data_IF_360877580684
#
_entry.id   IF_360877580684
#
_cell.length_a   1.000
_cell.length_b   1.000
_cell.length_c   1.000
_cell.angle_alpha   90.00
_cell.angle_beta   90.00
_cell.angle_gamma   90.00
#
_symmetry.space_group_name_H-M   'P 1'
#
loop_
_entity.id
_entity.type
_entity.pdbx_description
1 polymer ?
#
# COMPACT_ATOMS: atom_id res chain seq x y z
N UNK A 1 24.32 -10.89 8.69
CA UNK A 1 23.63 -12.33 9.14
C UNK A 1 22.25 -12.29 7.92
N UNK A 2 22.05 -13.34 7.29
CA UNK A 2 21.10 -13.04 6.42
C UNK A 2 19.75 -13.39 7.11
N UNK A 3 18.71 -12.64 7.12
CA UNK A 3 16.95 -12.80 7.72
C UNK A 3 16.74 -13.58 6.27
N UNK A 4 16.18 -15.28 7.36
CA UNK A 4 15.28 -16.04 6.57
C UNK A 4 13.76 -15.39 6.11
N UNK A 5 14.02 -14.80 4.67
CA UNK A 5 12.54 -14.50 4.22
C UNK A 5 11.49 -15.64 4.71
N UNK A 6 10.38 -15.00 4.91
CA UNK A 6 9.24 -16.09 5.39
C UNK A 6 8.45 -16.85 4.16
N UNK A 7 8.02 -18.42 4.54
CA UNK A 7 7.12 -18.51 3.51
C UNK A 7 6.28 -17.46 2.85
N UNK A 8 5.22 -16.51 3.61
CA UNK A 8 4.24 -16.12 3.00
C UNK A 8 4.74 -15.32 1.86
N UNK A 9 6.48 -14.45 2.14
CA UNK A 9 6.76 -13.68 1.50
C UNK A 9 7.15 -14.23 -0.09
N UNK A 10 7.83 -15.52 0.21
CA UNK A 10 7.78 -16.02 -0.93
C UNK A 10 7.14 -16.53 -2.18
N UNK A 11 5.66 -17.02 -1.38
CA UNK A 11 4.09 -17.36 -1.86
C UNK A 11 3.81 -16.02 -2.61
N UNK A 12 4.01 -14.66 -2.19
CA UNK A 12 3.53 -13.48 -2.43
C UNK A 12 4.26 -13.17 -3.49
N UNK A 13 5.31 -13.33 -3.61
CA UNK A 13 6.43 -12.43 -4.80
C UNK A 13 5.93 -13.79 -5.67
N UNK A 14 6.54 -15.09 -5.65
CA UNK A 14 5.53 -16.44 -6.92
C UNK A 14 4.70 -15.81 -7.31
N UNK A 15 3.09 -15.62 -6.98
CA UNK A 15 1.76 -15.13 -7.04
C UNK A 15 2.17 -14.21 -8.18
N UNK A 16 2.45 -12.67 -7.36
CA UNK A 16 2.34 -11.63 -8.17
C UNK A 16 3.26 -11.42 -9.42
N UNK A 17 4.48 -12.08 -9.32
CA UNK A 17 5.56 -12.39 -10.65
C UNK A 17 5.02 -13.65 -11.67
N UNK A 18 3.66 -13.92 -11.52
CA UNK A 18 2.86 -14.83 -12.24
C UNK A 18 2.13 -14.19 -13.16
N UNK A 19 2.25 -14.97 -14.50
CA UNK A 19 1.75 -14.15 -15.55
C UNK A 19 -0.15 -14.14 -15.44
N UNK A 20 -0.35 -15.22 -14.86
CA UNK A 20 -1.96 -14.82 -14.58
C UNK A 20 -2.57 -13.49 -13.66
N UNK A 21 -1.52 -13.54 -12.74
CA UNK A 21 -1.97 -12.64 -11.92
C UNK A 21 -1.66 -11.13 -12.25
N UNK A 22 -0.06 -10.86 -12.88
CA UNK A 22 -0.30 -9.85 -14.05
C UNK A 22 -1.22 -9.54 -14.97
N UNK A 23 -1.56 -10.38 -15.75
CA UNK A 23 -2.77 -10.28 -16.75
C UNK A 23 -3.94 -9.78 -16.07
N UNK A 24 -4.81 -10.32 -14.95
CA UNK A 24 -5.42 -10.16 -14.33
C UNK A 24 -5.17 -8.88 -14.14
N UNK A 25 -4.65 -8.05 -13.24
CA UNK A 25 -4.38 -6.96 -12.33
C UNK A 25 -4.23 -6.09 -13.29
N UNK A 26 -3.80 -6.05 -14.52
CA UNK A 26 -3.20 -5.50 -15.65
C UNK A 26 -4.44 -5.04 -16.20
N UNK A 27 -5.21 -5.92 -16.68
CA UNK A 27 -6.23 -6.30 -17.69
C UNK A 27 -7.69 -5.78 -16.51
N UNK A 28 -7.69 -5.52 -15.54
CA UNK A 28 -8.90 -5.49 -14.86
C UNK A 28 -8.37 -3.95 -14.20
N UNK A 29 -7.57 -3.53 -13.86
CA UNK A 29 -7.41 -2.53 -13.28
C UNK A 29 -6.22 -1.06 -14.21
N UNK A 30 -6.01 -1.47 -15.45
CA UNK A 30 -5.50 -0.60 -16.58
C UNK A 30 -4.07 -0.54 -16.67
N UNK A 31 -3.25 -1.20 -15.84
CA UNK A 31 -1.51 -1.12 -15.66
C UNK A 31 -1.32 0.36 -14.88
N UNK A 32 -2.06 0.42 -14.30
CA UNK A 32 -1.39 2.06 -13.67
C UNK A 32 -1.62 2.22 -12.55
N UNK A 33 -2.68 1.95 -12.22
CA UNK A 33 -3.53 1.89 -10.36
C UNK A 33 -3.98 0.47 -9.90
N UNK A 34 -3.59 -0.02 -8.84
CA UNK A 34 -4.18 -0.89 -8.55
C UNK A 34 -5.33 -1.32 -6.97
N UNK A 35 -5.62 0.07 -6.85
CA UNK A 35 -6.48 0.17 -5.63
C UNK A 35 -8.09 0.50 -5.81
N UNK A 36 -9.09 0.12 -5.08
CA UNK A 36 -10.32 0.40 -4.43
C UNK A 36 -10.55 1.79 -4.72
N UNK A 37 -11.38 2.46 -5.92
CA UNK A 37 -11.57 3.61 -5.95
C UNK A 37 -12.69 3.95 -5.37
N UNK A 38 -12.72 5.37 -5.18
CA UNK A 38 -14.04 6.20 -4.49
C UNK A 38 -14.78 6.45 -5.77
N UNK A 39 -15.98 5.26 -5.97
CA UNK A 39 -17.08 5.36 -7.03
C UNK A 39 -18.42 6.62 -6.90
N UNK A 40 -18.36 7.54 -8.10
CA UNK A 40 -19.58 8.70 -7.89
C UNK A 40 -21.01 8.21 -8.61
N UNK A 41 -21.15 6.86 -9.61
CA UNK A 41 -21.94 5.98 -10.60
C UNK A 41 -21.53 4.60 -10.12
N UNK A 42 -22.39 3.56 -10.61
CA UNK A 42 -22.33 2.68 -11.07
C UNK A 42 -21.17 2.17 -12.35
N UNK A 43 -21.28 3.19 -13.17
CA UNK A 43 -20.80 2.88 -14.42
C UNK A 43 -19.57 4.08 -14.63
N UNK A 44 -19.11 4.77 -13.56
CA UNK A 44 -17.85 5.19 -13.63
C UNK A 44 -16.83 4.38 -13.70
N UNK A 45 -15.66 4.55 -14.57
CA UNK A 45 -14.47 3.89 -15.30
C UNK A 45 -13.55 4.05 -13.83
N UNK A 46 -12.91 2.57 -13.96
CA UNK A 46 -12.03 2.77 -12.41
C UNK A 46 -11.05 3.58 -12.76
N UNK A 47 -10.37 4.06 -13.12
CA UNK A 47 -9.06 5.05 -13.26
C UNK A 47 -9.55 6.55 -12.40
N UNK A 48 -10.67 7.38 -12.63
CA UNK A 48 -11.00 8.24 -12.22
C UNK A 48 -11.25 7.71 -10.71
N UNK A 49 -12.13 6.63 -10.41
CA UNK A 49 -12.53 6.41 -8.85
C UNK A 49 -11.28 6.22 -8.23
N UNK A 50 -9.90 5.69 -8.69
CA UNK A 50 -8.68 5.10 -8.27
C UNK A 50 -8.09 6.66 -7.85
N UNK A 51 -8.06 7.51 -8.57
CA UNK A 51 -7.25 8.69 -8.47
C UNK A 51 -8.32 9.69 -7.64
N UNK A 52 -9.85 9.42 -7.44
CA UNK A 52 -10.50 10.20 -6.35
C UNK A 52 -10.06 9.81 -5.12
N UNK A 53 -9.75 8.39 -4.75
CA UNK A 53 -8.97 7.87 -3.49
C UNK A 53 -7.60 8.70 -2.95
N UNK A 54 -7.36 8.43 -4.30
CA UNK A 54 -5.02 8.92 -3.96
C UNK A 54 -5.58 10.48 -3.15
N UNK A 55 -6.45 11.55 -4.23
CA UNK A 55 -6.92 12.79 -3.68
C UNK A 55 -7.45 12.79 -2.78
N UNK A 56 -8.00 12.15 -2.33
CA UNK A 56 -8.98 11.70 -1.14
C UNK A 56 -8.21 11.42 0.38
N UNK A 57 -7.26 10.66 0.16
CA UNK A 57 -5.77 9.93 1.38
C UNK A 57 -4.90 11.55 1.52
N UNK A 58 -4.77 11.85 0.42
CA UNK A 58 -3.62 12.78 0.43
C UNK A 58 -4.56 14.23 0.67
N UNK A 59 -5.77 14.03 0.38
CA UNK A 59 -6.15 15.71 1.34
C UNK A 59 -5.97 15.63 3.29
N UNK A 60 -6.50 14.47 3.38
CA UNK A 60 -6.05 14.17 5.24
C UNK A 60 -4.77 14.11 5.62
N UNK A 61 -3.48 14.27 4.51
CA UNK A 61 -2.39 14.99 5.54
C UNK A 61 -3.05 16.21 5.87
N UNK A 62 -1.67 16.37 6.88
CA UNK A 62 -1.41 17.73 7.38
C UNK A 62 -1.07 18.61 6.02
N UNK A 63 -0.10 18.15 5.29
CA UNK A 63 0.40 18.80 4.01
C UNK A 63 1.48 18.05 3.73
N UNK A 64 1.77 17.11 2.07
CA UNK A 64 3.07 17.09 1.36
C UNK A 64 3.26 17.73 0.39
N UNK A 65 4.45 18.80 0.81
CA UNK A 65 5.10 19.29 -0.25
C UNK A 65 6.08 18.63 -0.90
N UNK A 66 6.80 19.75 -1.81
CA UNK A 66 7.83 19.33 -3.08
C UNK A 66 9.49 18.59 -2.03
N UNK A 67 9.51 18.72 -0.69
CA UNK A 67 10.41 18.72 0.00
C UNK A 67 10.32 17.33 0.78
N UNK A 68 8.85 16.71 0.90
CA UNK A 68 8.49 15.91 1.69
C UNK A 68 8.75 14.38 0.52
N UNK A 69 8.95 13.43 1.64
CA UNK A 69 9.73 11.75 1.19
C UNK A 69 8.15 11.32 1.79
N UNK A 70 7.88 10.20 0.96
CA UNK A 70 6.61 9.18 1.14
C UNK A 70 7.51 8.17 0.47
N UNK A 71 7.11 7.67 1.70
CA UNK A 71 7.40 5.94 1.40
C UNK A 71 5.73 5.33 1.53
N UNK A 72 5.69 4.76 -0.36
CA UNK A 72 4.58 3.88 -0.78
C UNK A 72 5.20 2.55 -0.70
N UNK A 73 4.41 1.33 0.58
CA UNK A 73 4.61 0.44 0.44
C UNK A 73 3.01 -0.42 -0.27
N UNK A 74 3.78 -1.51 -0.81
CA UNK A 74 2.73 -2.19 -1.60
C UNK A 74 2.45 -1.55 -3.05
N UNK A 75 3.38 -0.85 -3.46
CA UNK A 75 3.63 0.43 -4.70
C UNK A 75 2.92 0.15 -5.85
N UNK A 76 2.84 -1.52 -6.01
CA UNK A 76 2.44 -1.87 -7.73
C UNK A 76 3.20 -1.30 -8.87
N UNK A 77 2.41 -0.83 -9.63
CA UNK A 77 3.24 0.04 -10.91
C UNK A 77 3.15 0.97 -10.24
N UNK A 78 2.75 1.39 -9.24
CA UNK A 78 3.42 3.30 -9.12
C UNK A 78 2.73 4.24 -9.56
N UNK A 79 1.03 3.90 -9.35
CA UNK A 79 0.38 5.29 -10.18
C UNK A 79 0.06 6.26 -8.67
N UNK A 80 -0.11 6.18 -7.49
CA UNK A 80 -0.05 6.89 -6.49
C UNK A 80 1.27 7.07 -6.53
N UNK A 81 1.97 6.41 -6.31
CA UNK A 81 3.61 7.42 -6.93
C UNK A 81 3.48 8.65 -7.54
N UNK A 82 3.24 8.07 -8.77
CA UNK A 82 3.39 9.11 -10.03
C UNK A 82 2.37 10.44 -9.65
N UNK A 83 1.05 10.17 -8.99
CA UNK A 83 0.12 11.23 -8.96
C UNK A 83 0.44 11.96 -7.65
N UNK A 84 0.92 11.50 -6.62
CA UNK A 84 1.69 12.39 -5.51
C UNK A 84 2.76 13.02 -6.45
N UNK A 85 3.83 12.35 -6.88
CA UNK A 85 4.62 13.23 -7.15
C UNK A 85 4.40 14.38 -8.23
N UNK A 86 3.55 14.56 -9.03
CA UNK A 86 3.15 15.70 -10.19
C UNK A 86 2.48 16.20 -9.57
N UNK A 87 1.57 16.38 -8.55
CA UNK A 87 0.16 16.76 -7.87
C UNK A 87 1.03 17.33 -6.68
N UNK A 88 1.95 16.97 -5.63
CA UNK A 88 2.65 17.74 -4.86
C UNK A 88 3.74 17.80 -4.53
N UNK A 89 4.34 17.52 -6.16
CA UNK A 89 5.85 17.69 -6.12
C UNK A 89 7.00 16.79 -5.03
N UNK A 90 6.83 16.08 -4.11
CA UNK A 90 7.24 15.12 -3.38
C UNK A 90 7.75 14.09 -4.09
N UNK A 91 8.94 13.23 -2.82
CA UNK A 91 9.90 12.24 -3.84
C UNK A 91 8.65 11.34 -3.31
N UNK A 92 8.95 10.29 -3.99
CA UNK A 92 8.21 8.92 -3.50
C UNK A 92 9.58 7.79 -3.35
N UNK A 93 9.10 7.28 -2.67
CA UNK A 93 10.06 5.71 -2.21
C UNK A 93 8.85 4.90 -2.75
N UNK A 94 9.36 3.84 -3.89
CA UNK A 94 8.26 2.80 -3.72
C UNK A 94 9.02 1.70 -3.39
N UNK A 95 8.12 0.69 -2.23
CA UNK A 95 8.28 -0.75 -1.73
C UNK A 95 7.57 -1.71 -2.33
N UNK A 96 7.92 -2.78 -2.96
CA UNK A 96 6.89 -3.62 -3.69
C UNK A 96 7.91 -4.65 -3.81
N UNK A 97 6.85 -5.98 -3.67
CA UNK A 97 7.62 -7.51 -3.90
C UNK A 97 7.87 -8.19 -5.11
N UNK A 98 7.37 -7.43 -5.90
CA UNK A 98 6.91 -7.79 -7.62
C UNK A 98 7.69 -7.32 -8.14
N UNK A 99 9.20 -8.16 -8.73
CA UNK A 99 10.42 -7.10 -9.46
C UNK A 99 9.89 -7.07 -11.12
N UNK A 100 8.59 -7.89 -11.94
CA UNK A 100 7.66 -7.69 -12.58
C UNK A 100 7.14 -6.79 -12.68
N UNK A 101 6.41 -5.97 -11.65
CA UNK A 101 6.13 -4.68 -11.54
C UNK A 101 6.78 -3.41 -11.13
N UNK A 102 7.99 -4.02 -10.46
CA UNK A 102 9.07 -2.78 -10.54
C UNK A 102 9.61 -2.44 -11.19
N UNK A 103 9.75 -3.67 -12.68
CA UNK A 103 10.05 -2.63 -13.40
C UNK A 103 9.54 -2.05 -14.55
N UNK A 104 8.32 -2.16 -14.69
CA UNK A 104 6.99 -1.50 -15.10
C UNK A 104 6.94 0.10 -14.77
N UNK A 105 6.80 0.02 -13.37
CA UNK A 105 6.86 0.73 -12.79
C UNK A 105 8.08 2.04 -12.69
N UNK A 106 9.32 1.68 -12.89
CA UNK A 106 10.30 2.46 -13.16
C UNK A 106 10.31 2.79 -14.75
N UNK A 107 10.07 1.71 -15.47
CA UNK A 107 9.80 2.15 -16.86
C UNK A 107 8.69 3.35 -17.06
N UNK A 108 7.76 3.44 -16.46
CA UNK A 108 6.31 4.37 -16.70
C UNK A 108 6.77 5.38 -15.62
N UNK A 109 7.32 5.51 -14.94
CA UNK A 109 8.30 7.01 -14.31
C UNK A 109 9.18 7.32 -15.34
N UNK A 110 10.18 6.93 -15.75
CA UNK A 110 11.02 7.06 -17.06
C UNK A 110 10.11 7.96 -18.05
N UNK A 111 9.16 7.16 -18.05
CA UNK A 111 8.50 8.19 -19.41
C UNK A 111 7.52 9.56 -19.18
N UNK A 112 7.29 9.38 -17.89
CA UNK A 112 6.05 10.48 -17.32
C UNK A 112 7.60 11.45 -16.92
N UNK A 113 9.08 11.23 -16.92
CA UNK A 113 9.75 12.59 -16.99
C UNK A 113 10.05 12.78 -15.05
N UNK A 114 9.32 11.61 -14.37
CA UNK A 114 9.41 11.69 -13.02
C UNK A 114 10.62 10.40 -12.04
N UNK A 115 11.76 9.76 -13.07
CA UNK A 115 12.98 9.29 -12.53
C UNK A 115 13.09 9.95 -11.39
N UNK A 116 13.12 11.31 -11.35
CA UNK A 116 14.17 11.81 -10.14
C UNK A 116 13.26 12.49 -8.95
N UNK A 117 12.54 11.76 -9.02
CA UNK A 117 11.51 11.83 -7.70
C UNK A 117 11.09 10.30 -7.48
N UNK A 118 10.71 9.66 -8.71
CA UNK A 118 10.25 8.31 -7.55
C UNK A 118 11.58 7.25 -7.88
N UNK A 119 12.08 6.87 -6.63
CA UNK A 119 12.86 5.39 -6.24
C UNK A 119 12.13 4.56 -6.23
N UNK A 120 12.14 3.07 -7.18
CA UNK A 120 11.60 1.81 -6.74
C UNK A 120 12.50 0.87 -6.01
N UNK A 121 12.11 0.31 -5.17
CA UNK A 121 12.65 -0.52 -4.17
C UNK A 121 12.61 -1.87 -4.23
N UNK A 122 12.61 -3.12 -4.73
CA UNK A 122 12.36 -3.89 -4.59
C UNK A 122 12.43 -4.63 -3.26
N UNK A 123 11.21 -4.88 -2.19
CA UNK A 123 11.39 -5.25 -0.68
C UNK A 123 10.13 -5.98 -0.14
N UNK A 124 10.26 -6.48 1.14
CA UNK A 124 9.20 -6.81 1.78
C UNK A 124 9.01 -5.38 2.57
N UNK A 125 7.53 -5.35 2.80
CA UNK A 125 7.04 -4.31 4.34
C UNK A 125 7.32 -4.65 5.15
N UNK A 126 7.22 -6.16 5.88
CA UNK A 126 7.90 -6.88 6.79
C UNK A 126 9.50 -6.73 6.97
N UNK A 127 9.64 -6.10 6.37
CA UNK A 127 11.31 -5.52 6.71
C UNK A 127 11.68 -4.43 5.29
N UNK A 128 11.46 -3.37 5.23
CA UNK A 128 11.66 -1.96 4.37
C UNK A 128 12.53 -1.88 4.86
N UNK A 129 13.19 -1.78 3.55
CA UNK A 129 14.47 -1.23 2.70
C UNK A 129 14.91 0.20 3.19
N UNK A 130 14.85 1.22 4.18
CA UNK A 130 14.83 2.19 4.24
C UNK A 130 15.71 2.30 5.71
N UNK A 131 16.02 3.82 6.08
CA UNK A 131 16.62 3.91 7.02
C UNK A 131 15.65 4.48 8.51
N UNK A 132 15.66 4.07 9.20
CA UNK A 132 15.14 4.99 10.78
C UNK A 132 14.70 6.15 10.17
N UNK A 133 13.82 6.80 11.01
CA UNK A 133 13.22 7.94 11.00
C UNK A 133 13.69 8.89 9.66
N UNK A 134 13.19 8.47 8.20
CA UNK A 134 13.75 8.53 7.07
C UNK A 134 12.82 9.18 6.03
N UNK A 135 10.97 8.98 6.25
CA UNK A 135 10.04 10.13 5.56
C UNK A 135 9.50 10.06 6.39
N UNK A 136 8.91 11.25 5.95
CA UNK A 136 7.63 12.21 6.54
C UNK A 136 6.08 11.51 6.57
N UNK A 137 5.97 10.60 5.38
CA UNK A 137 4.69 9.89 5.24
C UNK A 137 4.73 8.05 4.72
N UNK A 138 4.07 7.78 5.46
CA UNK A 138 3.63 6.31 5.10
C UNK A 138 2.51 5.77 4.65
N UNK A 139 2.91 6.14 3.27
CA UNK A 139 1.11 5.21 2.21
C UNK A 139 1.48 3.68 1.99
N UNK A 140 -0.01 3.61 2.27
CA UNK A 140 -0.63 1.94 1.77
C UNK A 140 -1.72 1.91 1.26
N UNK A 141 -2.01 1.64 -0.17
CA UNK A 141 -3.54 1.03 -0.46
C UNK A 141 -3.20 -0.04 -0.72
N UNK A 142 -4.20 -0.97 -0.24
CA UNK A 142 -4.82 -2.31 -0.41
C UNK A 142 -4.01 -3.24 -0.09
N UNK A 143 -2.90 -2.92 0.44
CA UNK A 143 -1.82 -3.90 0.34
C UNK A 143 -1.11 -4.96 1.53
N UNK A 144 -1.85 -4.35 2.62
CA UNK A 144 -1.42 -4.60 4.12
C UNK A 144 -2.08 -6.11 4.33
N UNK A 145 -3.18 -6.50 3.73
CA UNK A 145 -3.80 -7.34 3.65
C UNK A 145 -2.93 -8.97 3.43
N UNK A 146 -2.11 -8.90 2.75
CA UNK A 146 -1.43 -9.53 1.95
C UNK A 146 0.22 -10.10 2.80
N UNK A 147 0.31 -9.41 4.17
CA UNK A 147 0.87 -9.59 5.09
C UNK A 147 0.60 -11.03 6.47
N UNK A 148 1.36 -12.13 6.24
CA UNK A 148 0.88 -12.84 7.39
C UNK A 148 1.57 -12.86 8.68
N UNK A 149 2.39 -11.38 8.47
CA UNK A 149 2.68 -10.73 9.61
C UNK A 149 2.54 -9.17 10.10
N UNK A 150 1.22 -8.94 10.11
CA UNK A 150 0.96 -7.01 9.91
C UNK A 150 1.33 -6.85 11.13
N UNK A 151 1.43 -7.10 12.41
CA UNK A 151 2.48 -6.46 13.43
C UNK A 151 3.49 -5.83 13.28
N UNK A 152 4.46 -7.06 12.56
CA UNK A 152 5.67 -6.05 11.85
C UNK A 152 6.15 -5.58 11.04
N UNK A 153 4.37 -5.54 9.72
CA UNK A 153 4.79 -4.16 9.03
C UNK A 153 4.41 -2.96 9.54
N UNK A 154 3.76 -3.17 11.07
CA UNK A 154 3.66 -1.70 11.72
C UNK A 154 4.70 -1.59 12.44
N UNK A 155 5.66 -2.41 13.03
CA UNK A 155 7.00 -2.16 13.57
C UNK A 155 7.49 -1.52 12.40
N UNK A 156 7.98 -1.98 11.39
CA UNK A 156 8.41 -0.90 10.25
C UNK A 156 7.92 0.05 9.58
N UNK A 157 7.13 0.37 9.69
CA UNK A 157 6.55 1.57 9.93
C UNK A 157 6.20 2.72 10.37
N UNK A 158 6.47 2.22 12.12
CA UNK A 158 6.84 3.29 12.89
C UNK A 158 8.74 3.57 13.17
N UNK A 159 9.21 2.56 12.72
CA UNK A 159 11.03 2.45 12.32
C UNK A 159 11.09 3.43 11.48
N UNK A 160 10.68 3.80 10.54
CA UNK A 160 10.99 4.35 9.39
C UNK A 160 10.15 5.94 9.08
N UNK A 161 8.93 5.83 9.93
CA UNK A 161 8.67 7.31 9.86
C UNK A 161 9.45 8.07 10.63
N UNK A 162 9.48 9.42 10.46
CA UNK A 162 10.37 10.65 11.48
C UNK A 162 9.44 10.68 12.73
N UNK A 163 9.50 11.60 13.55
CA UNK A 163 8.77 11.83 15.02
C UNK A 163 7.89 12.62 14.32
N UNK A 164 6.91 12.66 14.30
CA UNK A 164 5.27 13.66 13.55
C UNK A 164 4.85 13.04 12.35
N UNK A 165 5.43 12.42 11.89
CA UNK A 165 5.35 11.97 10.60
C UNK A 165 4.10 11.41 10.60
N UNK A 166 3.04 10.94 9.36
CA UNK A 166 2.08 10.29 9.16
C UNK A 166 2.07 9.14 8.68
N UNK A 167 0.83 8.23 9.50
CA UNK A 167 1.00 6.90 8.22
C UNK A 167 -0.79 7.39 7.95
N UNK A 168 -0.66 7.15 6.51
CA UNK A 168 -2.45 6.70 5.88
C UNK A 168 -2.35 5.16 5.14
N UNK A 169 -3.42 4.87 5.23
CA UNK A 169 -3.74 3.55 4.51
C UNK A 169 -5.24 3.10 4.41
N UNK A 170 -5.49 2.32 3.54
CA UNK A 170 -6.54 1.52 3.15
C UNK A 170 -6.14 0.69 3.10
N UNK A 171 -7.07 -0.13 3.51
CA UNK A 171 -7.31 -1.83 3.37
C UNK A 171 -8.33 -2.90 3.42
N UNK A 172 -8.59 -3.55 2.74
CA UNK A 172 -10.22 -4.66 2.74
C UNK A 172 -9.57 -5.63 3.98
N UNK A 173 -10.91 -5.32 5.13
CA UNK A 173 -10.74 -5.61 6.43
C UNK A 173 -12.12 -6.56 6.79
N UNK A 174 -12.12 -7.23 7.94
CA UNK A 174 -13.29 -7.88 8.03
C UNK A 174 -13.92 -7.08 9.64
N UNK A 175 -15.03 -7.04 9.41
CA UNK A 175 -15.73 -6.71 10.77
C UNK A 175 -15.41 -6.73 12.08
N UNK A 176 -15.09 -6.14 12.94
CA UNK A 176 -14.48 -6.48 14.24
C UNK A 176 -15.36 -7.72 15.11
N UNK A 177 -16.67 -7.75 14.91
CA UNK A 177 -17.81 -8.75 15.16
C UNK A 177 -17.89 -9.88 14.50
N UNK A 178 -16.61 -9.72 13.30
CA UNK A 178 -17.10 -11.24 11.89
C UNK A 178 -16.88 -12.54 12.88
N UNK A 179 -17.85 -13.70 13.02
CA UNK A 179 -17.79 -14.47 13.66
C UNK A 179 -16.57 -15.44 12.64
N UNK A 180 -15.87 -16.81 13.34
CA UNK A 180 -15.06 -17.31 12.93
C UNK A 180 -15.64 -18.30 11.89
N UNK A 181 -14.59 -18.13 10.94
CA UNK A 181 -14.65 -19.35 10.13
C UNK A 181 -15.88 -18.71 8.92
N UNK A 182 -16.59 -17.76 9.51
CA UNK A 182 -17.28 -17.36 7.65
C UNK A 182 -16.70 -17.02 6.48
N UNK A 183 -15.62 -16.24 6.87
CA UNK A 183 -14.49 -15.71 5.83
C UNK A 183 -13.72 -16.48 5.21
N UNK A 184 -13.86 -17.91 5.86
CA UNK A 184 -12.93 -19.20 4.84
C UNK A 184 -12.92 -18.85 2.99
N UNK A 185 -14.14 -19.02 2.99
CA UNK A 185 -14.35 -18.87 1.23
C UNK A 185 -13.76 -17.97 0.66
N UNK A 186 -13.82 -16.68 0.81
CA UNK A 186 -12.82 -15.83 0.62
C UNK A 186 -11.54 -15.76 0.56
N UNK A 187 -11.23 -16.03 1.83
CA UNK A 187 -9.79 -16.10 2.59
C UNK A 187 -9.49 -16.99 1.59
N UNK A 188 -9.27 -18.46 1.23
CA UNK A 188 -8.98 -19.40 0.45
C UNK A 188 -8.54 -19.10 -0.96
N UNK A 189 -9.81 -18.38 -1.33
CA UNK A 189 -10.11 -17.44 -2.87
C UNK A 189 -8.88 -16.60 -3.16
N UNK A 190 -8.32 -16.09 -1.76
CA UNK A 190 -7.85 -14.84 -2.54
C UNK A 190 -6.28 -15.57 -1.63
N UNK A 191 -6.23 -16.53 -1.22
CA UNK A 191 -4.83 -17.42 -0.60
C UNK A 191 -4.61 -16.11 0.79
N UNK A 192 -5.40 -15.91 1.63
CA UNK A 192 -5.31 -15.41 2.84
C UNK A 192 -5.53 -16.57 4.29
N UNK A 193 -4.94 -15.99 5.39
CA UNK A 193 -4.64 -17.03 6.83
C UNK A 193 -6.60 -15.88 7.01
N UNK A 194 -5.95 -14.93 7.30
CA UNK A 194 -6.92 -13.77 8.30
C UNK A 194 -6.90 -12.14 7.43
N UNK A 195 -7.61 -11.87 8.21
CA UNK A 195 -7.50 -10.18 7.58
C UNK A 195 -7.79 -9.20 8.83
N UNK A 196 -7.11 -8.09 8.60
CA UNK A 196 -7.16 -7.22 9.75
C UNK A 196 -8.87 -6.80 9.95
N UNK A 197 -8.94 -5.78 10.90
CA UNK A 197 -9.77 -5.49 11.41
C UNK A 197 -9.75 -3.92 12.26
N UNK A 198 -11.03 -3.10 12.25
CA UNK A 198 -10.85 -1.64 12.98
C UNK A 198 -10.26 -1.91 14.33
N UNK A 199 -10.55 -2.54 15.30
CA UNK A 199 -10.08 -2.95 16.67
C UNK A 199 -8.67 -3.98 16.10
N UNK A 200 -8.46 -4.08 15.22
CA UNK A 200 -7.04 -4.73 15.36
C UNK A 200 -5.57 -3.50 15.12
N UNK A 201 -6.33 -2.73 14.08
CA UNK A 201 -5.28 -1.62 13.93
C UNK A 201 -5.29 -0.59 14.85
N UNK A 202 -6.59 -0.22 15.47
CA UNK A 202 -6.83 0.41 16.81
C UNK A 202 -5.52 0.07 17.85
N UNK A 203 -5.66 -1.24 18.10
CA UNK A 203 -5.00 -1.82 19.61
C UNK A 203 -3.62 -1.69 19.41
N UNK A 204 -3.31 -1.91 17.71
CA UNK A 204 -1.84 -2.20 17.21
C UNK A 204 -0.99 -1.45 16.76
N UNK A 205 -1.80 0.07 16.79
CA UNK A 205 -1.35 1.51 16.29
C UNK A 205 -0.95 1.86 17.46
N UNK A 206 -2.03 1.80 18.31
CA UNK A 206 -1.48 2.47 19.61
C UNK A 206 -0.58 2.34 20.73
N UNK A 207 -0.47 0.36 20.55
CA UNK A 207 0.83 0.12 21.05
C UNK A 207 1.94 0.46 21.08
N UNK A 208 2.36 1.24 19.16
CA UNK A 208 3.33 1.22 19.07
C UNK A 208 3.44 3.11 18.79
N UNK A 209 2.76 3.82 19.68
CA UNK A 209 2.14 5.33 20.04
C UNK A 209 1.84 6.11 18.97
N UNK A 210 1.27 5.57 18.23
CA UNK A 210 0.37 6.64 17.12
C UNK A 210 -0.83 7.15 17.68
N UNK A 211 -0.77 7.98 16.97
CA UNK A 211 -2.24 9.05 17.41
C UNK A 211 -2.81 8.32 16.17
N UNK A 212 -4.26 8.41 16.75
CA UNK A 212 -5.69 8.11 15.99
C UNK A 212 -5.84 9.74 15.30
N UNK A 213 -5.78 9.36 14.25
CA UNK A 213 -6.43 11.29 14.04
C UNK A 213 -8.18 10.76 12.64
N UNK A 214 -7.73 9.84 11.71
CA UNK A 214 -9.26 9.80 11.82
C UNK A 214 -9.59 8.22 11.16
N UNK A 215 -10.39 7.76 11.40
CA UNK A 215 -10.76 6.57 10.23
C UNK A 215 -12.42 6.47 9.55
N UNK A 216 -12.22 5.83 8.38
CA UNK A 216 -13.51 6.00 7.65
C UNK A 216 -13.73 4.69 7.05
N UNK A 217 -15.17 4.30 6.86
CA UNK A 217 -15.68 2.69 6.95
C UNK A 217 -16.17 2.86 5.50
N UNK A 218 -15.82 2.24 4.60
CA UNK A 218 -15.81 2.20 2.81
C UNK A 218 -17.07 1.20 2.88
N UNK A 219 -17.99 0.87 3.13
CA UNK A 219 -18.93 -0.66 2.93
C UNK A 219 -19.93 -0.34 1.84
N UNK A 220 -20.31 1.26 1.47
CA UNK A 220 -21.23 1.37 1.01
C UNK A 220 -20.98 2.17 -0.01
#
# INVERSE_FOLDING_TARGET
MSKTRSNAVAQAEAYYDSPDADSFYFTIWGGEDIHIGMYESDDEPIVPASHRNDETLASKLKGVTGDSVVLDIGAGYGGAARHLAKTRGCKVICVNISETQNRLNRELNKKAGLEDRITVLHGDFENIPAEADSVDVVWSQDAILHSGNRPRVLDEVKRVLKPGGEFIFTDPMQADDCPDGVLQPILDRIHLETLGSFGFYDKELAKRGFEKLEVVEMTH
#
